data_IF_562001341448
#
_entry.id   IF_562001341448
#
_cell.length_a   1.000
_cell.length_b   1.000
_cell.length_c   1.000
_cell.angle_alpha   90.00
_cell.angle_beta   90.00
_cell.angle_gamma   90.00
#
_symmetry.space_group_name_H-M   'P 1'
#
loop_
_entity.id
_entity.type
_entity.pdbx_description
1 polymer ?
#
# COMPACT_ATOMS: atom_id res chain seq x y z
N UNK A 1 -10.82 0.39 29.48
CA UNK A 1 -10.40 -1.16 28.49
C UNK A 1 -11.58 -1.66 29.56
N UNK A 2 -12.15 -2.48 28.85
CA UNK A 2 -12.92 -3.31 29.00
C UNK A 2 -12.72 -5.01 28.21
N UNK A 3 -12.18 -6.04 29.05
CA UNK A 3 -12.09 -7.40 28.41
C UNK A 3 -13.04 -8.24 28.52
N UNK A 4 -13.77 -8.83 27.11
CA UNK A 4 -14.96 -9.56 27.90
C UNK A 4 -14.76 -11.22 27.03
N UNK A 5 -13.73 -12.24 27.84
CA UNK A 5 -13.16 -12.96 27.27
C UNK A 5 -14.37 -14.16 26.59
N UNK A 6 -15.46 -14.18 27.33
CA UNK A 6 -16.31 -14.91 27.03
C UNK A 6 -16.97 -14.73 25.48
N UNK A 7 -16.79 -13.14 24.64
CA UNK A 7 -17.24 -12.93 23.96
C UNK A 7 -15.73 -12.52 22.90
N UNK A 8 -14.68 -12.79 23.79
CA UNK A 8 -13.46 -12.66 22.52
C UNK A 8 -12.88 -10.85 22.49
N UNK A 9 -13.69 -10.21 23.40
CA UNK A 9 -13.58 -9.00 22.44
C UNK A 9 -12.90 -8.14 23.43
N UNK A 10 -11.87 -6.73 22.94
CA UNK A 10 -11.73 -5.80 23.74
C UNK A 10 -12.17 -4.41 23.05
N UNK A 11 -12.70 -3.84 24.06
CA UNK A 11 -13.35 -2.42 23.83
C UNK A 11 -12.16 -1.84 24.44
N UNK A 12 -11.56 -0.58 23.99
CA UNK A 12 -10.61 0.70 23.91
C UNK A 12 -11.15 1.56 23.45
N UNK A 13 -10.85 2.70 24.06
CA UNK A 13 -10.56 4.40 23.60
C UNK A 13 -12.35 4.45 23.58
N UNK A 14 -12.76 4.48 24.43
CA UNK A 14 -14.54 4.21 24.69
C UNK A 14 -14.96 6.22 25.23
N UNK A 15 -13.70 7.04 24.88
CA UNK A 15 -14.22 8.74 25.25
C UNK A 15 -15.78 8.70 24.03
N UNK A 16 -16.46 9.90 24.75
CA UNK A 16 -17.62 9.93 23.57
C UNK A 16 -16.98 10.60 22.56
N UNK A 17 -16.36 11.56 21.96
CA UNK A 17 -15.98 12.12 20.83
C UNK A 17 -14.75 11.49 20.11
N UNK A 18 -14.54 11.25 19.03
CA UNK A 18 -14.10 11.31 18.08
C UNK A 18 -12.48 11.67 18.44
N UNK A 19 -12.61 13.31 18.37
CA UNK A 19 -11.00 13.49 18.88
C UNK A 19 -10.56 13.40 20.26
N UNK A 20 -11.90 12.91 21.08
CA UNK A 20 -10.94 12.27 22.48
C UNK A 20 -10.26 11.11 22.59
N UNK A 21 -11.32 10.48 21.68
CA UNK A 21 -10.84 8.69 21.10
C UNK A 21 -8.90 9.33 20.67
N UNK A 22 -9.06 9.53 19.81
CA UNK A 22 -7.90 10.29 18.84
C UNK A 22 -6.77 10.29 20.04
N UNK A 23 -7.13 11.95 20.48
CA UNK A 23 -5.85 12.29 21.58
C UNK A 23 -5.87 11.31 22.65
N UNK A 24 -6.26 10.33 23.63
CA UNK A 24 -6.25 9.07 24.05
C UNK A 24 -5.17 7.91 23.21
N UNK A 25 -5.96 7.61 22.03
CA UNK A 25 -4.59 6.95 21.79
C UNK A 25 -3.48 7.45 21.01
N UNK A 26 -3.57 8.79 20.64
CA UNK A 26 -2.15 9.25 20.54
C UNK A 26 -1.05 9.16 21.96
N UNK A 27 -1.58 9.08 22.89
CA UNK A 27 -1.34 9.49 24.23
C UNK A 27 -0.81 8.09 25.02
N UNK A 28 -1.57 7.48 24.40
CA UNK A 28 -1.02 5.67 24.41
C UNK A 28 0.18 5.41 23.90
N UNK A 29 -0.21 5.40 22.02
CA UNK A 29 1.07 5.21 21.02
C UNK A 29 2.42 6.11 21.90
N UNK A 30 2.06 7.11 21.66
CA UNK A 30 2.93 8.18 22.55
C UNK A 30 3.90 7.72 23.87
N UNK A 31 3.52 7.40 24.79
CA UNK A 31 4.15 6.35 26.02
C UNK A 31 4.82 5.32 25.72
N UNK A 32 3.97 4.27 24.36
CA UNK A 32 4.49 3.10 24.50
C UNK A 32 6.16 3.05 23.45
N UNK A 33 5.78 4.34 22.73
CA UNK A 33 7.50 4.91 21.80
C UNK A 33 8.23 5.49 22.64
N UNK A 34 7.99 6.43 23.66
CA UNK A 34 8.74 6.61 24.54
C UNK A 34 9.70 5.99 25.18
N UNK A 35 9.17 4.89 25.58
CA UNK A 35 9.40 3.95 26.42
C UNK A 35 9.71 2.39 25.71
N UNK A 36 9.81 2.75 24.24
CA UNK A 36 10.34 1.89 23.08
C UNK A 36 10.22 0.35 23.85
N UNK A 37 8.11 0.07 24.57
CA UNK A 37 7.70 -1.52 24.79
C UNK A 37 7.53 -2.05 23.09
N UNK A 38 6.93 -0.94 22.13
CA UNK A 38 7.03 -2.02 20.67
C UNK A 38 8.13 -1.32 19.69
N UNK A 39 8.76 -2.37 19.29
CA UNK A 39 10.11 -2.18 17.87
C UNK A 39 9.16 -1.24 16.82
N UNK A 40 7.97 -1.73 16.41
CA UNK A 40 7.11 -1.34 15.45
C UNK A 40 7.49 0.48 15.02
N UNK A 41 7.17 0.56 16.11
CA UNK A 41 6.84 2.35 16.65
C UNK A 41 8.05 3.17 16.63
N UNK A 42 9.66 2.14 16.28
CA UNK A 42 10.95 3.48 15.98
C UNK A 42 10.64 3.77 14.26
N UNK A 43 9.46 3.15 13.57
CA UNK A 43 8.96 3.56 12.26
C UNK A 43 8.04 5.03 12.18
N UNK A 44 7.99 5.58 13.22
CA UNK A 44 6.75 6.69 13.52
C UNK A 44 7.31 7.54 12.06
N UNK A 45 6.13 7.94 11.83
CA UNK A 45 6.27 8.78 10.52
C UNK A 45 5.11 10.39 10.68
N UNK A 46 4.51 10.51 12.01
CA UNK A 46 3.69 11.36 11.80
C UNK A 46 2.76 11.70 11.10
N UNK A 47 2.25 10.15 10.98
CA UNK A 47 0.92 10.34 9.44
C UNK A 47 0.11 9.14 10.37
N UNK A 48 -1.17 9.66 10.53
CA UNK A 48 -2.27 8.87 10.64
C UNK A 48 -3.29 8.56 10.23
N UNK A 49 -3.54 6.98 10.66
CA UNK A 49 -4.59 6.35 9.96
C UNK A 49 -5.61 6.09 10.40
N UNK A 50 -6.79 5.87 9.62
CA UNK A 50 -8.13 6.44 10.06
C UNK A 50 -8.55 4.72 10.79
N UNK A 51 -9.47 4.83 11.84
CA UNK A 51 -10.38 3.31 11.70
C UNK A 51 -11.83 3.69 12.07
N UNK A 52 -12.62 3.48 11.15
CA UNK A 52 -13.82 3.49 10.45
C UNK A 52 -14.96 2.23 11.19
N UNK A 53 -15.77 2.80 11.39
CA UNK A 53 -17.47 2.57 12.27
C UNK A 53 -18.24 1.88 11.19
N UNK A 54 -19.28 1.72 11.58
CA UNK A 54 -20.45 1.74 10.76
C UNK A 54 -20.93 3.25 10.10
N UNK A 55 -21.52 2.34 8.69
CA UNK A 55 -21.30 4.08 7.64
C UNK A 55 -19.92 4.65 7.53
N UNK A 56 -19.24 4.04 7.43
CA UNK A 56 -17.70 4.60 7.39
C UNK A 56 -17.64 6.02 7.86
N UNK A 57 -17.44 6.12 8.95
CA UNK A 57 -17.43 7.58 9.82
C UNK A 57 -15.81 6.78 10.62
N UNK A 58 -15.24 7.97 10.87
CA UNK A 58 -14.17 8.02 11.56
C UNK A 58 -14.08 7.66 12.65
N UNK A 59 -13.55 6.45 13.64
CA UNK A 59 -14.23 6.52 15.01
C UNK A 59 -12.61 7.03 15.74
N UNK A 60 -11.58 6.86 15.19
CA UNK A 60 -10.47 7.38 15.74
C UNK A 60 -9.20 7.18 14.81
N UNK A 61 -7.97 7.88 14.75
CA UNK A 61 -7.05 8.21 14.38
C UNK A 61 -5.92 7.56 15.06
N UNK A 62 -5.05 6.69 14.34
CA UNK A 62 -3.76 5.82 14.58
C UNK A 62 -2.55 6.27 14.09
N UNK A 63 -1.56 6.85 14.77
CA UNK A 63 -0.30 6.75 13.67
C UNK A 63 -0.11 5.31 13.42
N UNK A 64 0.61 5.60 11.77
CA UNK A 64 0.53 4.34 10.95
C UNK A 64 1.31 3.44 11.30
N UNK A 65 2.57 3.51 12.24
CA UNK A 65 3.79 2.48 12.36
C UNK A 65 2.80 1.80 13.88
N UNK A 66 2.01 2.64 14.27
CA UNK A 66 1.06 2.01 15.69
C UNK A 66 0.08 0.91 15.29
N UNK A 67 -0.38 1.23 14.24
CA UNK A 67 -1.63 0.91 13.31
C UNK A 67 -1.91 -1.00 13.45
N UNK A 68 -0.46 -1.35 13.72
CA UNK A 68 -0.65 -2.88 13.25
C UNK A 68 -0.32 -3.54 14.21
N UNK A 69 -0.07 -2.89 15.63
CA UNK A 69 -0.30 -3.24 17.32
C UNK A 69 -1.62 -3.77 17.51
N UNK A 70 -2.83 -2.68 16.52
CA UNK A 70 -4.44 -3.05 16.64
C UNK A 70 -4.85 -4.40 15.52
N UNK A 71 -4.40 -4.57 14.54
CA UNK A 71 -4.61 -5.51 13.30
C UNK A 71 -5.75 -4.47 12.68
N UNK A 72 -5.65 -3.36 12.91
CA UNK A 72 -5.87 -2.02 12.05
C UNK A 72 -6.25 -2.09 10.75
N UNK A 73 -6.99 -2.64 9.50
CA UNK A 73 -6.78 -2.07 8.15
C UNK A 73 -6.40 -0.78 7.50
N UNK A 74 -5.66 -0.97 6.86
CA UNK A 74 -4.52 0.19 6.54
C UNK A 74 -5.05 0.35 5.12
N UNK A 75 -4.86 1.66 4.19
CA UNK A 75 -5.10 2.36 3.33
C UNK A 75 -4.33 2.73 2.34
N UNK A 76 -4.33 2.56 1.23
CA UNK A 76 -3.06 3.34 0.59
C UNK A 76 -3.50 3.57 -1.26
N UNK A 77 -2.41 3.63 -1.88
CA UNK A 77 -2.50 3.59 -3.45
C UNK A 77 -1.32 2.79 -3.84
N UNK A 78 -1.64 2.63 -5.01
CA UNK A 78 -0.76 1.91 -5.95
C UNK A 78 -0.92 2.54 -7.47
N UNK A 79 0.30 2.64 -7.75
CA UNK A 79 0.21 2.51 -8.97
C UNK A 79 1.32 1.83 -10.04
N UNK A 80 1.04 1.74 -11.36
CA UNK A 80 1.74 1.08 -12.50
C UNK A 80 1.66 2.12 -13.67
N UNK A 81 2.90 2.70 -13.91
CA UNK A 81 2.95 3.72 -15.25
C UNK A 81 3.61 2.53 -15.85
N UNK A 82 3.19 2.77 -17.33
CA UNK A 82 3.80 2.35 -18.48
C UNK A 82 4.13 2.57 -19.82
N UNK A 83 4.77 2.45 -20.54
CA UNK A 83 5.18 3.22 -22.19
C UNK A 83 4.42 1.88 -22.97
N UNK A 84 3.70 2.42 -24.23
CA UNK A 84 3.25 1.85 -25.42
C UNK A 84 4.96 1.32 -26.38
N UNK A 85 5.02 0.24 -26.94
CA UNK A 85 5.80 0.13 -27.15
C UNK A 85 5.54 -1.66 -27.62
N UNK A 86 5.08 -1.54 -29.28
CA UNK A 86 4.65 -2.28 -29.98
C UNK A 86 6.07 -3.37 -30.41
N UNK A 87 6.77 -3.22 -30.80
CA UNK A 87 8.07 -3.96 -30.51
C UNK A 87 8.90 -4.86 -29.58
N UNK A 88 8.24 -5.04 -28.65
CA UNK A 88 8.31 -5.98 -27.59
C UNK A 88 7.12 -6.54 -27.42
N UNK A 89 7.27 -7.73 -26.50
CA UNK A 89 6.41 -8.98 -26.05
C UNK A 89 5.26 -7.93 -25.35
N UNK A 90 4.02 -8.55 -25.50
CA UNK A 90 2.89 -7.34 -24.76
C UNK A 90 2.93 -5.75 -25.14
N UNK A 91 3.61 -5.26 -25.69
CA UNK A 91 3.34 -3.84 -26.67
C UNK A 91 3.91 -2.72 -25.59
N UNK A 92 4.44 -3.11 -24.53
CA UNK A 92 4.12 -2.03 -23.31
C UNK A 92 5.72 -2.55 -22.67
N UNK A 93 6.22 -1.76 -21.86
CA UNK A 93 7.13 -1.36 -21.07
C UNK A 93 7.08 -0.88 -19.34
N UNK A 94 7.34 -1.33 -18.71
CA UNK A 94 6.90 -0.88 -17.26
C UNK A 94 7.94 0.00 -16.60
N UNK A 95 7.32 1.20 -15.86
CA UNK A 95 8.39 1.59 -14.98
C UNK A 95 8.60 1.20 -13.49
N UNK A 96 9.82 0.80 -13.23
CA UNK A 96 9.64 0.03 -11.97
C UNK A 96 11.31 1.10 -11.11
N UNK A 97 10.76 1.57 -10.05
CA UNK A 97 11.70 2.14 -9.33
C UNK A 97 12.25 1.18 -8.50
N UNK A 98 14.09 1.24 -8.33
CA UNK A 98 14.29 0.70 -6.87
C UNK A 98 14.21 1.49 -5.33
N UNK A 99 14.19 1.38 -4.67
CA UNK A 99 13.39 1.97 -3.34
C UNK A 99 14.96 2.33 -2.80
N UNK A 100 15.13 3.42 -2.61
CA UNK A 100 16.14 3.75 -1.78
C UNK A 100 16.78 2.98 -0.46
N UNK A 101 18.28 2.73 -0.55
CA UNK A 101 18.60 1.88 0.59
C UNK A 101 18.61 2.45 1.80
N UNK A 102 17.95 3.73 2.34
CA UNK A 102 18.18 4.13 3.50
C UNK A 102 16.56 4.35 4.23
N UNK A 103 15.63 3.66 3.01
CA UNK A 103 14.24 3.22 3.53
C UNK A 103 14.06 2.24 4.78
N UNK A 104 13.21 3.18 5.75
CA UNK A 104 12.87 2.06 7.01
C UNK A 104 12.20 0.88 6.73
N UNK A 105 12.00 0.57 5.78
CA UNK A 105 11.12 -0.99 5.39
C UNK A 105 11.66 -1.53 3.89
N UNK A 106 11.84 -2.94 3.85
CA UNK A 106 12.18 -2.89 2.30
C UNK A 106 13.35 -2.46 1.83
N UNK A 107 14.50 -1.86 2.35
CA UNK A 107 15.41 -1.01 1.62
C UNK A 107 15.93 -1.63 0.22
N UNK A 108 16.62 -0.92 -0.50
CA UNK A 108 16.51 -1.84 -1.97
C UNK A 108 16.01 -2.82 -2.66
N UNK A 109 14.81 -2.85 -2.10
CA UNK A 109 13.38 -3.76 -2.68
C UNK A 109 12.85 -2.73 -4.58
N UNK A 110 12.57 -3.92 -4.73
CA UNK A 110 11.33 -2.77 -6.68
C UNK A 110 10.25 -3.00 -5.47
N UNK A 111 9.87 -1.43 -6.42
CA UNK A 111 8.21 -0.85 -5.76
C UNK A 111 7.46 -1.01 -7.33
N UNK A 112 6.32 -0.50 -6.60
CA UNK A 112 5.20 -0.20 -8.19
C UNK A 112 5.39 1.12 -7.82
N UNK A 113 5.15 2.06 -9.50
CA UNK A 113 5.85 2.64 -10.04
C UNK A 113 5.75 4.18 -9.08
N UNK A 114 4.64 4.05 -8.50
CA UNK A 114 4.20 5.14 -7.05
C UNK A 114 3.66 4.00 -6.16
N UNK A 115 3.19 4.39 -4.76
CA UNK A 115 3.12 3.60 -3.68
C UNK A 115 3.06 4.35 -2.56
N UNK A 116 2.07 4.70 -2.27
CA UNK A 116 1.62 5.67 -0.73
C UNK A 116 0.55 5.64 0.35
N UNK A 117 1.30 5.69 1.72
CA UNK A 117 -0.09 5.26 2.66
C UNK A 117 -1.03 6.26 2.14
N UNK A 118 -2.56 6.19 2.57
CA UNK A 118 -3.73 7.01 2.83
C UNK A 118 -3.67 7.51 4.41
N UNK A 119 -3.65 8.92 4.78
CA UNK A 119 -3.64 9.61 5.71
C UNK A 119 -5.40 9.85 6.29
N UNK A 120 -6.03 10.19 7.46
CA UNK A 120 -7.16 9.86 7.93
C UNK A 120 -7.47 11.06 6.94
N UNK A 121 -8.74 11.59 6.28
CA UNK A 121 -9.64 12.05 5.53
C UNK A 121 -8.79 12.69 4.10
N UNK A 122 -7.88 11.67 4.22
CA UNK A 122 -7.22 12.01 2.85
C UNK A 122 -8.69 11.51 1.29
N UNK A 123 -8.08 12.07 0.43
CA UNK A 123 -9.25 11.93 -0.79
C UNK A 123 -8.29 10.78 -1.21
N UNK A 124 -8.44 9.56 -2.43
CA UNK A 124 -7.47 9.11 -2.64
C UNK A 124 -6.82 9.42 -4.50
N UNK A 125 -7.46 9.93 -4.74
CA UNK A 125 -6.89 10.44 -6.27
C UNK A 125 -6.23 11.49 -5.54
N UNK A 126 -6.30 12.75 -5.12
CA UNK A 126 -5.19 13.22 -4.42
C UNK A 126 -3.79 12.77 -3.65
N UNK A 127 -4.61 11.59 -3.09
CA UNK A 127 -3.23 10.68 -2.43
C UNK A 127 -2.39 10.86 -3.58
N UNK A 128 -3.00 9.69 -4.65
CA UNK A 128 -2.46 9.21 -5.65
C UNK A 128 -1.73 10.70 -6.35
N UNK A 129 -1.70 11.91 -6.71
CA UNK A 129 -1.79 12.78 -7.21
C UNK A 129 -0.19 13.66 -6.13
N UNK A 130 -0.23 13.45 -4.68
CA UNK A 130 1.12 13.97 -4.17
C UNK A 130 2.42 13.01 -4.43
N UNK A 131 1.94 11.48 -4.43
CA UNK A 131 2.40 10.79 -3.98
C UNK A 131 3.74 10.64 -5.67
N UNK A 132 3.03 10.76 -6.82
CA UNK A 132 3.36 10.76 -8.22
C UNK A 132 4.28 11.92 -8.33
N UNK A 133 4.13 13.08 -7.62
CA UNK A 133 5.05 14.12 -7.77
C UNK A 133 5.88 13.83 -6.24
N UNK A 134 5.92 13.38 -5.16
CA UNK A 134 6.88 12.96 -4.37
C UNK A 134 7.96 11.98 -4.94
N UNK A 135 7.27 10.79 -5.54
CA UNK A 135 8.09 9.28 -5.78
C UNK A 135 9.10 9.87 -7.12
N UNK A 136 8.60 10.11 -7.96
CA UNK A 136 8.45 10.10 -9.41
C UNK A 136 8.71 11.00 -10.66
N UNK A 137 8.09 12.35 -9.71
CA UNK A 137 8.85 13.74 -10.36
C UNK A 137 7.20 13.97 -11.65
N UNK A 138 6.13 13.10 -11.47
CA UNK A 138 5.45 13.12 -12.44
C UNK A 138 4.27 14.52 -12.44
N UNK A 139 4.71 15.49 -13.84
CA UNK A 139 3.74 16.38 -13.55
C UNK A 139 2.14 15.78 -13.42
N UNK A 140 1.33 17.08 -12.46
CA UNK A 140 -0.06 16.66 -11.95
C UNK A 140 -0.61 16.59 -13.08
N UNK A 141 -0.95 17.70 -14.04
CA UNK A 141 -1.70 17.83 -15.28
C UNK A 141 -2.19 16.50 -16.17
N UNK A 142 -0.66 15.88 -16.36
CA UNK A 142 -0.45 14.48 -16.79
C UNK A 142 -1.21 13.36 -16.31
N UNK A 143 -1.16 13.15 -14.50
CA UNK A 143 -1.67 12.41 -13.78
C UNK A 143 -3.02 12.43 -13.64
N UNK A 144 -3.88 13.79 -13.68
CA UNK A 144 -4.90 13.82 -13.37
C UNK A 144 -5.92 13.83 -14.50
N UNK A 145 -5.01 13.97 -15.95
CA UNK A 145 -5.74 13.48 -17.13
C UNK A 145 -5.60 12.16 -18.09
N UNK A 146 -4.87 11.42 -17.39
CA UNK A 146 -4.70 9.97 -17.89
C UNK A 146 -4.44 9.03 -16.90
N UNK A 147 -4.41 9.18 -15.37
CA UNK A 147 -4.60 8.33 -14.30
C UNK A 147 -5.84 7.09 -15.11
N UNK A 148 -5.73 5.98 -14.56
CA UNK A 148 -7.08 5.66 -14.54
C UNK A 148 -7.17 4.74 -13.15
N UNK A 149 -8.20 4.55 -12.73
CA UNK A 149 -8.67 3.89 -11.46
C UNK A 149 -9.11 2.15 -11.97
N UNK A 150 -8.44 1.23 -11.16
CA UNK A 150 -9.01 -0.17 -11.02
C UNK A 150 -9.35 -0.55 -9.87
N UNK A 151 -10.11 -0.14 -9.41
CA UNK A 151 -10.30 -0.53 -7.91
C UNK A 151 -9.80 -0.72 -7.04
N UNK A 152 -9.94 -1.33 -5.97
CA UNK A 152 -9.00 -1.71 -4.92
C UNK A 152 -8.45 -3.30 -4.85
N UNK A 153 -7.49 -3.55 -4.06
CA UNK A 153 -6.83 -4.91 -4.04
C UNK A 153 -7.28 -4.96 -2.32
N UNK A 154 -7.40 -6.03 -1.54
CA UNK A 154 -7.45 -6.22 -0.31
C UNK A 154 -6.85 -7.45 -0.20
N UNK A 155 -5.81 -7.68 0.78
CA UNK A 155 -5.15 -8.68 1.63
C UNK A 155 -4.67 -8.36 2.47
N UNK A 156 -4.33 -9.77 3.61
CA UNK A 156 -4.06 -9.88 4.87
C UNK A 156 -2.41 -10.32 4.50
N UNK A 157 -1.44 -8.98 5.12
CA UNK A 157 0.23 -9.52 5.45
C UNK A 157 0.03 -10.13 6.84
N UNK A 158 0.89 -10.81 6.74
CA UNK A 158 1.38 -11.17 8.33
C UNK A 158 3.13 -11.18 8.31
N UNK A 159 3.32 -9.91 9.61
CA UNK A 159 4.51 -9.59 9.56
C UNK A 159 5.47 -10.73 9.42
N UNK A 160 6.76 -10.62 8.57
CA UNK A 160 7.49 -11.48 8.60
C UNK A 160 9.06 -10.66 9.35
N UNK A 161 9.88 -11.54 9.52
CA UNK A 161 10.99 -10.45 10.04
C UNK A 161 11.52 -9.94 9.12
N UNK A 162 11.35 -9.84 8.08
CA UNK A 162 12.18 -8.68 6.58
C UNK A 162 11.26 -7.29 6.54
N UNK A 163 9.79 -6.98 7.53
CA UNK A 163 8.71 -6.25 7.66
C UNK A 163 9.52 -4.59 8.90
N UNK A 164 10.17 -5.51 9.45
CA UNK A 164 11.01 -4.45 10.25
C UNK A 164 9.95 -4.52 11.71
N UNK A 165 10.48 -3.95 13.17
CA UNK A 165 9.51 -4.47 14.14
C UNK A 165 9.39 -5.98 14.49
N UNK A 166 7.80 -6.03 15.22
CA UNK A 166 7.36 -7.49 15.74
C UNK A 166 7.03 -7.65 14.48
N UNK A 167 7.57 -9.27 14.60
CA UNK A 167 7.10 -10.52 13.54
C UNK A 167 5.67 -10.90 14.10
N UNK A 168 4.73 -11.81 13.09
CA UNK A 168 3.47 -12.12 13.27
C UNK A 168 2.04 -11.72 13.37
N UNK A 169 2.59 -10.11 13.64
CA UNK A 169 1.44 -9.13 13.84
C UNK A 169 1.10 -8.87 12.34
N UNK A 170 -0.78 -9.31 12.84
CA UNK A 170 -1.54 -9.09 11.80
C UNK A 170 -1.67 -7.74 10.42
N UNK A 171 -1.60 -7.51 9.79
CA UNK A 171 -1.67 -6.29 8.65
C UNK A 171 -2.28 -6.52 7.47
N UNK A 172 -4.04 -6.54 7.40
CA UNK A 172 -4.72 -5.95 6.90
C UNK A 172 -4.86 -4.80 6.39
N UNK A 173 -4.79 -4.56 4.26
CA UNK A 173 -4.28 -3.87 3.76
C UNK A 173 -5.47 -3.33 2.17
N UNK A 174 -6.04 -2.29 2.32
CA UNK A 174 -6.83 -2.28 1.02
C UNK A 174 -6.02 -0.85 0.01
N UNK A 175 -5.41 -1.38 -1.26
CA UNK A 175 -5.13 -0.87 -1.90
C UNK A 175 -5.52 -0.31 -2.87
N UNK A 176 -5.49 1.20 -3.24
CA UNK A 176 -6.48 1.66 -4.49
C UNK A 176 -5.20 1.17 -5.54
N UNK A 177 -5.98 0.75 -6.83
CA UNK A 177 -5.16 0.52 -7.71
C UNK A 177 -5.35 1.26 -9.04
N UNK A 178 -4.02 2.09 -9.28
CA UNK A 178 -4.41 2.79 -10.53
C UNK A 178 -3.02 2.44 -11.80
N UNK A 179 -3.46 2.88 -12.60
CA UNK A 179 -2.74 2.64 -13.91
C UNK A 179 -2.86 3.71 -14.84
N UNK A 180 -0.92 4.53 -15.42
CA UNK A 180 -1.04 5.44 -15.61
C UNK A 180 0.21 5.11 -17.04
N UNK A 181 -0.75 5.48 -18.19
CA UNK A 181 -0.10 5.40 -19.86
C UNK A 181 0.87 6.69 -19.80
N UNK A 182 2.39 6.80 -20.15
CA UNK A 182 2.98 7.81 -20.04
C UNK A 182 3.18 8.17 -21.41
N UNK A 183 2.80 9.17 -22.17
CA UNK A 183 4.23 9.76 -23.03
C UNK A 183 5.45 9.22 -22.94
N UNK A 184 5.79 8.57 -24.22
CA UNK A 184 7.16 8.02 -24.67
C UNK A 184 8.58 9.45 -23.60
N UNK A 185 8.04 10.74 -24.15
CA UNK A 185 9.26 11.84 -23.48
C UNK A 185 8.83 12.15 -21.79
N UNK A 186 8.34 11.29 -21.51
CA UNK A 186 8.00 11.91 -19.82
C UNK A 186 8.87 10.63 -19.26
N UNK A 187 10.08 11.30 -18.65
CA UNK A 187 10.65 10.20 -17.80
C UNK A 187 10.61 10.20 -16.59
N UNK A 188 10.23 9.21 -15.77
CA UNK A 188 9.90 9.46 -14.06
C UNK A 188 11.74 10.06 -13.52
N UNK A 189 12.06 10.82 -12.47
CA UNK A 189 12.82 10.89 -11.71
C UNK A 189 12.19 10.95 -10.57
N UNK A 190 13.27 10.54 -9.26
CA UNK A 190 12.93 10.61 -7.92
C UNK A 190 13.25 12.15 -7.52
N UNK A 191 12.07 12.79 -6.93
CA UNK A 191 12.09 14.15 -6.58
C UNK A 191 12.49 13.79 -4.93
N UNK A 192 11.99 12.50 -4.06
CA UNK A 192 12.51 13.01 -2.53
C UNK A 192 13.60 11.83 -2.40
N UNK A 193 13.96 11.11 -1.48
CA UNK A 193 15.32 10.03 -0.84
C UNK A 193 14.29 8.60 -0.45
N UNK A 194 12.72 8.43 -1.22
CA UNK A 194 11.87 7.05 -1.05
C UNK A 194 12.43 6.96 -2.72
N UNK A 195 12.93 7.04 -3.57
CA UNK A 195 13.41 6.29 -4.42
C UNK A 195 14.79 6.68 -5.27
N UNK A 196 15.97 5.29 -5.49
CA UNK A 196 17.11 5.77 -6.10
C UNK A 196 17.00 5.90 -7.70
N UNK A 197 15.94 5.20 -8.42
CA UNK A 197 16.14 5.39 -9.28
C UNK A 197 15.32 4.41 -10.66
N UNK A 198 14.97 4.84 -11.22
CA UNK A 198 13.82 4.39 -12.01
C UNK A 198 14.38 3.40 -13.07
N UNK A 199 13.79 1.78 -13.73
CA UNK A 199 14.36 1.11 -14.97
C UNK A 199 12.97 1.02 -15.57
N UNK A 200 13.45 1.35 -16.84
CA UNK A 200 12.34 1.11 -17.71
C UNK A 200 12.51 -0.55 -18.71
N UNK A 201 11.98 -1.09 -18.21
CA UNK A 201 11.47 -2.93 -18.27
C UNK A 201 10.52 -3.60 -19.07
N UNK A 202 10.57 -4.36 -19.80
CA UNK A 202 9.60 -5.17 -20.53
C UNK A 202 8.93 -6.20 -19.50
N UNK A 203 7.82 -6.25 -19.68
CA UNK A 203 6.81 -7.18 -19.27
C UNK A 203 7.81 -8.45 -18.51
N UNK A 204 8.67 -9.08 -19.34
CA UNK A 204 9.89 -10.11 -19.35
C UNK A 204 10.27 -9.70 -17.87
N UNK A 205 11.23 -8.89 -18.28
CA UNK A 205 12.22 -8.50 -17.38
C UNK A 205 11.32 -8.81 -15.72
N UNK A 206 10.69 -7.59 -15.95
CA UNK A 206 9.34 -7.78 -14.60
C UNK A 206 9.25 -9.20 -13.96
N UNK A 207 8.98 -10.08 -14.85
CA UNK A 207 8.43 -11.38 -13.96
C UNK A 207 9.87 -12.00 -13.70
N UNK A 208 10.99 -11.77 -14.57
CA UNK A 208 12.31 -12.24 -13.99
C UNK A 208 12.85 -12.17 -12.40
N UNK A 209 12.52 -10.73 -12.62
CA UNK A 209 12.85 -9.92 -11.24
C UNK A 209 12.04 -10.23 -10.04
N UNK A 210 10.70 -10.38 -10.57
CA UNK A 210 9.67 -10.78 -9.66
C UNK A 210 9.77 -12.22 -9.05
N UNK A 211 10.38 -13.25 -10.15
CA UNK A 211 10.39 -14.87 -9.89
C UNK A 211 12.19 -14.91 -8.98
N UNK A 212 12.70 -13.82 -8.92
CA UNK A 212 14.32 -13.50 -7.95
C UNK A 212 14.00 -13.14 -6.56
N UNK A 213 12.42 -12.61 -6.10
CA UNK A 213 12.13 -12.20 -5.05
C UNK A 213 12.86 -10.34 -4.76
N UNK A 214 13.10 -10.12 -6.26
CA UNK A 214 13.47 -8.16 -5.88
C UNK A 214 12.32 -7.40 -5.69
N UNK A 215 11.32 -7.85 -5.65
CA UNK A 215 9.91 -7.15 -5.12
C UNK A 215 9.95 -6.86 -3.77
N UNK A 216 9.25 -5.75 -3.33
CA UNK A 216 8.41 -5.49 -1.68
C UNK A 216 7.34 -6.93 -2.09
N UNK A 217 6.36 -6.98 -1.42
CA UNK A 217 6.05 -8.23 -1.18
C UNK A 217 4.70 -7.76 -1.87
N UNK A 218 4.27 -6.86 -1.39
CA UNK A 218 2.89 -6.14 -1.59
C UNK A 218 2.75 -5.66 -2.51
N UNK A 219 4.02 -5.57 -3.33
CA UNK A 219 4.05 -4.67 -4.89
C UNK A 219 3.60 -5.85 -6.13
N UNK A 220 4.40 -6.89 -5.85
CA UNK A 220 3.94 -8.13 -6.27
C UNK A 220 2.78 -8.87 -6.49
N UNK A 221 1.68 -8.36 -5.65
CA UNK A 221 0.18 -8.20 -5.58
C UNK A 221 -0.10 -7.65 -6.52
N UNK A 222 -0.08 -6.26 -6.85
CA UNK A 222 -0.34 -5.19 -7.80
C UNK A 222 -0.34 -5.51 -9.04
N UNK A 223 1.65 -6.25 -8.90
CA UNK A 223 1.93 -6.73 -10.30
C UNK A 223 0.99 -7.74 -10.46
N UNK A 224 0.71 -8.88 -10.09
CA UNK A 224 -0.04 -9.92 -10.66
C UNK A 224 -1.30 -9.39 -10.96
N UNK A 225 -2.29 -8.32 -10.53
CA UNK A 225 -3.50 -7.81 -10.30
C UNK A 225 -3.54 -7.42 -12.05
N UNK A 226 -2.17 -6.48 -11.95
CA UNK A 226 -2.04 -5.96 -13.33
C UNK A 226 -1.95 -6.88 -14.68
N UNK A 227 -0.92 -7.59 -14.52
CA UNK A 227 -0.65 -8.76 -15.58
C UNK A 227 -2.26 -9.74 -15.69
N UNK A 228 -3.28 -9.59 -14.75
CA UNK A 228 -4.23 -10.35 -15.03
C UNK A 228 -5.42 -8.94 -16.13
N UNK A 229 -5.75 -7.90 -15.53
CA UNK A 229 -6.15 -6.96 -16.42
C UNK A 229 -5.35 -6.81 -17.80
N UNK A 230 -3.89 -7.11 -18.41
CA UNK A 230 -3.66 -7.00 -18.99
C UNK A 230 -3.41 -8.37 -20.02
N UNK A 231 -4.09 -9.44 -19.83
CA UNK A 231 -3.99 -10.67 -20.05
C UNK A 231 -2.56 -10.87 -20.52
N UNK A 232 -1.45 -10.74 -19.58
CA UNK A 232 -0.56 -11.27 -19.57
C UNK A 232 -0.32 -12.58 -18.36
N UNK A 233 -1.02 -12.56 -17.23
CA UNK A 233 -1.34 -13.53 -16.98
C UNK A 233 -2.65 -14.23 -17.02
N UNK A 234 -2.95 -15.36 -17.69
CA UNK A 234 -4.22 -16.24 -17.88
C UNK A 234 -4.46 -17.75 -17.42
N UNK A 235 -5.49 -18.48 -17.72
CA UNK A 235 -6.23 -19.45 -16.86
C UNK A 235 -4.85 -20.64 -17.73
N UNK A 236 -4.65 -20.13 -19.13
CA UNK A 236 -3.71 -21.01 -19.59
C UNK A 236 -2.63 -20.88 -19.90
N UNK A 237 -1.97 -20.17 -18.90
CA UNK A 237 -0.46 -19.57 -18.45
C UNK A 237 0.00 -20.11 -16.96
N UNK A 238 -1.30 -19.95 -16.45
CA UNK A 238 -1.42 -19.92 -14.45
C UNK A 238 -2.23 -20.98 -14.32
N UNK A 239 -1.88 -22.48 -13.60
CA UNK A 239 -2.40 -23.42 -13.55
C UNK A 239 -2.82 -22.84 -11.74
N UNK A 240 -2.80 -22.03 -11.38
CA UNK A 240 -3.05 -21.34 -9.53
C UNK A 240 -3.95 -20.00 -9.79
N UNK A 241 -4.19 -19.53 -11.53
CA UNK A 241 -4.80 -18.09 -11.35
C UNK A 241 -5.94 -17.94 -10.71
N UNK A 242 -7.19 -18.80 -10.82
CA UNK A 242 -8.37 -18.91 -9.98
C UNK A 242 -7.83 -18.60 -8.08
N UNK A 243 -7.01 -19.03 -7.84
CA UNK A 243 -6.49 -18.93 -6.35
C UNK A 243 -6.03 -17.35 -6.17
N UNK A 244 -4.99 -17.15 -6.72
CA UNK A 244 -4.48 -16.14 -7.13
C UNK A 244 -5.12 -14.96 -7.46
N UNK A 245 -5.95 -15.22 -8.16
CA UNK A 245 -7.18 -13.79 -8.24
C UNK A 245 -8.13 -13.79 -6.92
N UNK A 246 -8.15 -15.00 -6.46
CA UNK A 246 -9.29 -14.94 -4.77
C UNK A 246 -8.51 -14.14 -4.31
N UNK A 247 -7.26 -14.62 -3.90
CA UNK A 247 -6.54 -13.93 -2.74
C UNK A 247 -6.03 -12.16 -2.84
N UNK A 248 -5.83 -12.10 -3.85
CA UNK A 248 -5.22 -10.55 -4.26
C UNK A 248 -6.97 -9.82 -4.01
N UNK A 249 -7.67 -10.11 -3.93
CA UNK A 249 -9.43 -9.99 -3.78
C UNK A 249 -9.53 -10.30 -2.30
N UNK A 250 -9.10 -10.64 -1.02
CA UNK A 250 -9.81 -11.08 -0.47
C UNK A 250 -10.81 -10.21 0.47
N UNK A 251 -12.09 -10.72 0.81
CA UNK A 251 -12.68 -10.03 1.45
C UNK A 251 -12.69 -9.63 2.87
N UNK A 252 -12.14 -8.83 3.22
CA UNK A 252 -11.97 -8.83 4.60
C UNK A 252 -13.27 -8.39 5.37
N UNK A 253 -13.57 -8.69 6.60
CA UNK A 253 -14.30 -8.55 7.49
C UNK A 253 -14.54 -7.33 8.38
N UNK A 254 -13.63 -6.02 7.54
CA UNK A 254 -13.14 -5.12 8.50
C UNK A 254 -14.04 -3.95 7.45
N UNK A 255 -14.81 -2.87 8.80
CA UNK A 255 -15.59 -1.56 8.65
C UNK A 255 -14.71 -0.69 7.57
N UNK A 256 -15.30 -0.15 6.73
CA UNK A 256 -14.73 0.99 5.98
C UNK A 256 -14.62 0.70 4.51
N UNK A 257 -14.22 2.05 3.94
CA UNK A 257 -14.59 2.49 2.58
C UNK A 257 -14.57 1.97 1.45
N UNK A 258 -13.66 0.54 1.45
CA UNK A 258 -13.19 -0.02 0.98
C UNK A 258 -14.49 -1.51 0.06
N UNK A 259 -15.38 -1.19 1.13
CA UNK A 259 -16.89 -2.00 0.97
C UNK A 259 -17.86 -1.92 0.26
N UNK A 260 -17.83 -0.86 -0.64
CA UNK A 260 -18.72 -0.14 -1.83
C UNK A 260 -18.37 -0.69 -3.00
#
# INVERSE_FOLDING_TARGET
MSIKQSQRTISLFTQATEPERSAAVAATCEYWRTNKTFEVLSGWRDELYPVYGPGNEVLWSIERSASVLFGILGYGIHMMAYVRCPEVKYGMKLWVPRRSATKQTYPSMLDNTVAGGMSTGEDKFEALVRECMEEASFPEDIVRKNAKAHGALTYFHVRGATAGGETGLMQPECEYIYDLELPADVIPKPNDSEVEQFYLWTVKEVQEHMKMGEFKSNCGIVLLDFFIRYDILTRENESDFDEINSRIHRKLPYLGPHNI
#
